data_IF_310672666714
#
_entry.id   IF_310672666714
#
_cell.length_a   1.000
_cell.length_b   1.000
_cell.length_c   1.000
_cell.angle_alpha   90.00
_cell.angle_beta   90.00
_cell.angle_gamma   90.00
#
_symmetry.space_group_name_H-M   'P 1'
#
loop_
_entity.id
_entity.type
_entity.pdbx_description
1 polymer ?
#
# COMPACT_ATOMS: atom_id res chain seq x y z
N UNK A 1 5.44 -20.42 -12.40
CA UNK A 1 5.06 -18.86 -12.32
C UNK A 1 3.38 -19.65 -12.95
N UNK A 2 3.88 -19.95 -14.66
CA UNK A 2 2.78 -20.23 -15.24
C UNK A 2 1.38 -20.85 -14.80
N UNK A 3 1.74 -21.86 -13.32
CA UNK A 3 0.34 -22.28 -12.68
C UNK A 3 -0.41 -21.44 -12.03
N UNK A 4 0.63 -20.60 -11.91
CA UNK A 4 -0.23 -19.28 -10.91
C UNK A 4 -1.10 -18.74 -11.47
N UNK A 5 -0.77 -18.03 -12.58
CA UNK A 5 -0.77 -16.88 -13.68
C UNK A 5 -2.16 -17.55 -14.19
N UNK A 6 -1.91 -19.19 -14.59
CA UNK A 6 -2.89 -19.61 -15.97
C UNK A 6 -3.86 -20.43 -15.74
N UNK A 7 -3.56 -21.40 -14.64
CA UNK A 7 -4.22 -22.53 -13.59
C UNK A 7 -4.81 -22.23 -12.56
N UNK A 8 -4.34 -21.56 -11.74
CA UNK A 8 -4.90 -21.03 -10.22
C UNK A 8 -6.32 -20.53 -10.92
N UNK A 9 -7.30 -20.09 -10.31
CA UNK A 9 -8.98 -19.97 -10.49
C UNK A 9 -8.64 -18.41 -9.17
N UNK A 10 -9.23 -17.33 -9.97
CA UNK A 10 -9.00 -16.41 -9.36
C UNK A 10 -8.62 -14.58 -9.92
N UNK A 11 -9.13 -13.85 -9.72
CA UNK A 11 -9.14 -12.72 -10.55
C UNK A 11 -7.54 -12.11 -9.90
N UNK A 12 -6.88 -12.09 -8.64
CA UNK A 12 -6.30 -10.70 -8.36
C UNK A 12 -5.28 -12.35 -7.16
N UNK A 13 -3.92 -11.86 -8.34
CA UNK A 13 -3.51 -13.19 -7.07
C UNK A 13 -2.26 -11.94 -6.42
N UNK A 14 -2.25 -12.31 -4.93
CA UNK A 14 -1.49 -11.32 -3.74
C UNK A 14 -0.37 -12.03 -3.98
N UNK A 15 0.99 -11.21 -3.80
CA UNK A 15 2.48 -11.79 -3.06
C UNK A 15 2.66 -10.58 -2.03
N UNK A 16 3.59 -11.24 -1.39
CA UNK A 16 4.66 -10.56 -0.18
C UNK A 16 5.88 -10.24 -1.51
N UNK A 17 6.42 -8.60 -1.40
CA UNK A 17 7.66 -8.11 -2.34
C UNK A 17 8.26 -7.21 -1.64
N UNK A 18 7.81 -6.35 -1.01
CA UNK A 18 8.61 -5.50 0.15
C UNK A 18 9.70 -6.23 0.90
N UNK A 19 9.27 -6.93 1.48
CA UNK A 19 10.25 -7.71 2.69
C UNK A 19 11.49 -8.74 1.77
N UNK A 20 11.03 -8.96 0.67
CA UNK A 20 12.42 -9.95 -0.08
C UNK A 20 13.13 -9.04 -0.91
N UNK A 21 12.77 -7.28 -0.74
CA UNK A 21 13.46 -6.38 -1.77
C UNK A 21 13.16 -6.54 -3.10
N UNK A 22 11.79 -6.92 -3.37
CA UNK A 22 11.47 -6.89 -4.93
C UNK A 22 11.65 -8.10 -6.18
N UNK A 23 12.63 -9.07 -5.24
CA UNK A 23 13.40 -10.36 -6.06
C UNK A 23 12.44 -11.08 -7.24
N UNK A 24 11.30 -10.85 -6.53
CA UNK A 24 9.99 -11.81 -7.32
C UNK A 24 9.30 -11.25 -8.35
N UNK A 25 9.22 -9.79 -8.75
CA UNK A 25 9.19 -8.90 -9.55
C UNK A 25 9.66 -9.39 -11.25
N UNK A 26 10.82 -9.69 -11.13
CA UNK A 26 11.44 -9.75 -12.66
C UNK A 26 10.71 -11.06 -13.03
N UNK A 27 10.15 -12.49 -12.36
CA UNK A 27 9.60 -13.82 -13.09
C UNK A 27 8.33 -13.23 -13.87
N UNK A 28 7.75 -11.80 -13.57
CA UNK A 28 6.38 -11.28 -14.29
C UNK A 28 7.24 -11.36 -15.64
N UNK A 29 8.28 -10.76 -15.67
CA UNK A 29 9.20 -9.99 -17.35
C UNK A 29 8.19 -11.03 -18.44
N UNK A 30 7.99 -12.22 -18.27
CA UNK A 30 7.72 -12.82 -19.67
C UNK A 30 6.43 -12.85 -20.10
N UNK A 31 5.54 -12.77 -18.98
CA UNK A 31 4.40 -12.67 -18.85
C UNK A 31 3.50 -11.57 -18.76
N UNK A 32 4.09 -10.12 -18.82
CA UNK A 32 4.19 -9.34 -18.95
C UNK A 32 2.96 -8.42 -19.87
N UNK A 33 3.36 -8.71 -20.77
CA UNK A 33 2.23 -8.72 -21.88
C UNK A 33 0.44 -9.50 -22.26
N UNK A 34 0.95 -11.23 -21.41
CA UNK A 34 -0.21 -12.15 -21.67
C UNK A 34 -0.79 -11.62 -20.12
N UNK A 35 -0.58 -11.00 -19.17
CA UNK A 35 -0.87 -11.28 -17.58
C UNK A 35 -2.71 -11.47 -17.39
N UNK A 36 -3.39 -12.11 -17.71
CA UNK A 36 -4.74 -11.89 -17.72
C UNK A 36 -5.56 -11.42 -16.10
N UNK A 37 -4.50 -12.20 -15.22
CA UNK A 37 -5.05 -11.34 -13.58
C UNK A 37 -4.49 -10.22 -13.50
N UNK A 38 -4.44 -9.34 -12.37
CA UNK A 38 -4.42 -8.59 -11.90
C UNK A 38 -3.23 -9.17 -10.29
N UNK A 39 -2.20 -8.35 -9.96
CA UNK A 39 -1.63 -8.96 -9.25
C UNK A 39 -1.57 -8.13 -8.15
N UNK A 40 -1.77 -7.89 -6.67
CA UNK A 40 -1.43 -7.34 -5.80
C UNK A 40 -0.16 -7.48 -5.30
N UNK A 41 0.64 -6.36 -5.13
CA UNK A 41 2.08 -6.10 -4.72
C UNK A 41 2.29 -5.80 -3.42
N UNK A 42 2.66 -6.50 -2.20
CA UNK A 42 3.05 -5.65 -1.19
C UNK A 42 3.89 -4.14 -1.30
N UNK A 43 3.84 -3.21 -1.11
CA UNK A 43 4.66 -2.37 -1.26
C UNK A 43 5.07 -1.75 -0.44
N UNK A 44 4.75 -1.96 1.29
CA UNK A 44 4.87 -2.20 2.54
C UNK A 44 4.81 -3.09 3.58
N UNK A 45 6.15 -3.51 4.21
CA UNK A 45 6.18 -3.79 4.66
C UNK A 45 5.58 -4.32 6.18
N UNK A 46 4.93 -5.51 6.82
CA UNK A 46 4.49 -5.77 7.95
C UNK A 46 5.07 -5.94 9.37
N UNK A 47 6.64 -5.83 8.71
CA UNK A 47 7.93 -5.97 9.54
C UNK A 47 8.34 -5.15 10.68
N UNK A 48 8.31 -3.89 10.03
CA UNK A 48 8.72 -2.79 10.71
C UNK A 48 8.02 -1.90 11.16
N UNK A 49 8.08 -1.56 12.87
CA UNK A 49 7.00 -0.40 13.11
C UNK A 49 7.67 0.48 12.55
N UNK A 50 8.58 0.83 11.98
CA UNK A 50 8.26 2.21 10.91
C UNK A 50 7.81 3.01 9.89
N UNK A 51 6.74 3.99 9.97
CA UNK A 51 6.29 3.99 9.18
C UNK A 51 7.09 4.69 7.50
N UNK A 52 6.19 4.21 6.63
CA UNK A 52 7.23 3.72 5.19
C UNK A 52 6.83 5.66 4.41
N UNK A 53 7.39 6.50 4.03
CA UNK A 53 7.07 8.35 3.70
C UNK A 53 6.59 7.25 2.28
N UNK A 54 5.67 8.29 1.66
CA UNK A 54 4.88 8.02 0.36
C UNK A 54 5.78 7.74 -0.54
N UNK A 55 6.50 8.54 -0.63
CA UNK A 55 7.78 9.10 -1.68
C UNK A 55 8.77 7.94 -1.58
N UNK A 56 9.32 7.27 -0.43
CA UNK A 56 9.56 5.56 -0.26
C UNK A 56 8.69 4.41 -1.67
N UNK A 57 7.42 4.57 -1.20
CA UNK A 57 6.56 3.88 -1.51
C UNK A 57 6.36 3.75 -3.35
N UNK A 58 5.95 5.42 -3.24
CA UNK A 58 6.04 5.82 -4.75
C UNK A 58 7.56 5.06 -5.67
N UNK A 59 8.47 5.45 -5.02
CA UNK A 59 9.76 4.81 -5.63
C UNK A 59 9.83 3.09 -6.10
N UNK A 60 8.80 2.25 -4.87
CA UNK A 60 8.88 0.71 -4.79
C UNK A 60 7.56 0.46 -6.41
N UNK A 61 6.08 1.44 -5.94
CA UNK A 61 5.69 1.25 -7.16
C UNK A 61 6.34 1.21 -8.79
N UNK A 62 6.99 2.43 -8.64
CA UNK A 62 7.63 2.38 -9.75
C UNK A 62 8.88 0.78 -10.39
N UNK A 63 9.10 0.28 -8.84
CA UNK A 63 9.92 -0.70 -9.57
C UNK A 63 8.99 -1.81 -9.76
N UNK A 64 7.35 -2.32 -9.29
CA UNK A 64 6.23 -2.78 -9.92
C UNK A 64 5.98 -2.65 -11.25
N UNK A 65 5.97 -1.55 -11.70
CA UNK A 65 5.56 -0.92 -13.03
C UNK A 65 6.41 -1.32 -13.99
N UNK A 66 7.85 -1.65 -14.09
CA UNK A 66 8.68 -2.24 -14.75
C UNK A 66 8.61 -3.74 -15.27
N UNK A 67 7.78 -4.30 -14.32
CA UNK A 67 7.60 -6.06 -14.51
C UNK A 67 6.11 -5.99 -14.52
N UNK A 68 4.85 -5.21 -14.32
CA UNK A 68 3.88 -5.29 -14.29
C UNK A 68 2.88 -4.14 -14.80
N UNK A 69 2.45 -4.40 -15.97
CA UNK A 69 1.50 -3.10 -16.18
C UNK A 69 0.35 -2.61 -15.33
N UNK A 70 -0.03 -1.22 -15.37
CA UNK A 70 -0.62 -0.38 -14.51
C UNK A 70 -2.15 -0.68 -14.60
N UNK A 71 -2.39 -0.87 -15.32
CA UNK A 71 -4.21 -1.86 -15.37
C UNK A 71 -3.75 -3.36 -14.45
N UNK A 72 -2.73 -3.98 -14.29
CA UNK A 72 -2.99 -5.18 -13.74
C UNK A 72 -2.41 -4.97 -12.53
N UNK A 73 -1.92 -4.08 -11.83
CA UNK A 73 -1.32 -3.63 -10.55
C UNK A 73 -2.02 -3.54 -9.80
N UNK A 74 -2.19 -4.00 -8.38
CA UNK A 74 -2.97 -4.08 -7.00
C UNK A 74 -1.77 -3.67 -6.34
N UNK A 75 -1.68 -2.14 -5.24
CA UNK A 75 -1.08 -1.95 -4.43
C UNK A 75 -1.59 -2.65 -3.13
N UNK A 76 -0.61 -3.62 -2.10
CA UNK A 76 -0.80 -4.23 -1.20
C UNK A 76 -0.08 -3.73 0.01
N UNK A 77 -0.43 -4.46 1.37
CA UNK A 77 0.63 -4.43 1.75
C UNK A 77 0.96 -5.86 2.04
N UNK A 78 2.15 -6.66 2.70
CA UNK A 78 3.11 -7.57 2.42
C UNK A 78 2.12 -8.93 3.09
N UNK A 79 1.81 -8.53 4.10
CA UNK A 79 0.84 -8.84 5.43
C UNK A 79 -0.16 -7.87 5.98
N UNK A 80 -1.17 -8.50 7.29
CA UNK A 80 -1.88 -7.45 7.98
C UNK A 80 -1.01 -7.26 8.94
N UNK A 81 -1.34 -5.71 9.74
CA UNK A 81 -0.49 -6.02 10.91
C UNK A 81 -0.89 -6.42 12.25
N UNK A 82 -1.38 -7.28 12.33
CA UNK A 82 -2.23 -7.76 13.88
C UNK A 82 -1.44 -8.38 14.42
N UNK A 83 -0.10 -9.06 13.70
CA UNK A 83 0.74 -9.73 14.61
C UNK A 83 2.12 -9.12 15.20
N UNK A 84 2.64 -8.08 14.93
CA UNK A 84 3.54 -7.48 15.17
C UNK A 84 3.57 -6.46 15.96
N UNK A 85 2.58 -5.97 17.00
CA UNK A 85 2.25 -5.03 17.85
C UNK A 85 1.74 -3.94 17.47
N UNK A 86 1.89 -3.54 15.97
CA UNK A 86 1.13 -2.33 15.82
C UNK A 86 -0.05 -1.85 16.72
N UNK A 87 -0.32 -0.59 16.79
CA UNK A 87 -1.17 -0.01 17.45
C UNK A 87 -1.94 0.07 15.64
N UNK A 88 -2.93 0.63 16.19
CA UNK A 88 -3.95 1.12 15.71
C UNK A 88 -3.66 2.73 14.30
N UNK A 89 -2.75 3.64 15.26
CA UNK A 89 -2.81 4.93 14.56
C UNK A 89 -1.47 3.85 13.39
N UNK A 90 -0.22 3.45 14.06
CA UNK A 90 0.81 3.07 13.18
C UNK A 90 0.10 2.26 11.77
N UNK A 91 -0.91 1.36 11.60
CA UNK A 91 -1.08 0.94 11.18
C UNK A 91 -1.70 1.29 9.73
N UNK A 92 -2.72 2.41 10.82
CA UNK A 92 -3.35 3.74 9.58
C UNK A 92 -2.16 4.13 8.88
N UNK A 93 -1.25 4.76 9.65
CA UNK A 93 -0.39 5.73 8.74
C UNK A 93 0.45 4.78 7.55
N UNK A 94 0.30 3.75 7.95
CA UNK A 94 1.57 2.53 6.71
C UNK A 94 0.13 2.56 5.79
N UNK A 95 -1.00 2.37 6.18
CA UNK A 95 -2.15 2.11 5.20
C UNK A 95 -1.97 3.32 4.52
N UNK A 96 -2.32 4.40 4.73
CA UNK A 96 -2.47 5.85 3.60
C UNK A 96 -1.70 6.44 3.17
N UNK A 97 -0.04 5.21 3.65
CA UNK A 97 1.32 5.72 2.25
C UNK A 97 1.03 5.58 1.24
N UNK A 98 -0.15 4.35 0.99
CA UNK A 98 -0.20 3.94 -0.74
C UNK A 98 -1.01 4.52 -1.06
N UNK A 99 -2.44 5.23 -0.91
CA UNK A 99 -2.81 6.32 -1.79
C UNK A 99 -2.17 7.52 -2.06
N UNK A 100 -1.16 7.92 -1.25
CA UNK A 100 -0.61 9.02 -1.31
C UNK A 100 0.63 9.08 -2.35
N UNK A 101 0.86 7.77 -1.72
CA UNK A 101 2.07 7.42 -3.16
C UNK A 101 1.73 7.24 -4.41
N UNK A 102 0.43 6.74 -4.49
CA UNK A 102 -0.37 6.60 -5.73
C UNK A 102 -0.53 7.48 -6.40
N UNK A 103 -0.74 8.77 -5.53
CA UNK A 103 -1.39 9.96 -6.13
C UNK A 103 0.32 10.68 -6.76
N UNK A 104 1.48 10.18 -5.73
CA UNK A 104 2.91 10.46 -6.24
C UNK A 104 3.12 10.24 -7.69
N UNK A 105 2.49 9.04 -8.24
CA UNK A 105 3.00 8.36 -9.71
C UNK A 105 2.13 8.78 -10.23
N UNK A 106 0.45 8.74 -10.16
CA UNK A 106 -0.46 9.02 -11.32
C UNK A 106 -0.07 10.66 -11.41
N UNK A 107 0.51 11.83 -10.51
CA UNK A 107 1.21 13.13 -10.85
C UNK A 107 2.31 13.14 -11.83
N UNK A 108 3.03 11.81 -12.04
CA UNK A 108 4.34 11.62 -12.74
C UNK A 108 3.88 11.30 -13.90
N UNK A 109 2.69 10.60 -14.28
CA UNK A 109 1.95 10.20 -15.54
C UNK A 109 1.34 11.20 -16.01
N UNK A 110 0.85 12.16 -15.43
CA UNK A 110 0.17 13.65 -16.03
C UNK A 110 -1.16 13.27 -15.70
N UNK A 111 -1.50 11.91 -14.46
CA UNK A 111 -2.86 11.97 -14.23
C UNK A 111 -3.58 12.21 -13.20
N UNK A 112 -4.61 12.63 -13.18
CA UNK A 112 -5.24 13.44 -12.29
C UNK A 112 -5.61 12.41 -10.76
N UNK A 113 -4.58 13.06 -9.88
CA UNK A 113 -4.73 12.54 -8.46
C UNK A 113 -5.89 11.80 -8.34
N UNK A 114 -6.29 10.96 -6.87
CA UNK A 114 -7.48 10.49 -6.30
C UNK A 114 -7.69 11.05 -5.02
N UNK A 115 -8.66 11.49 -4.73
CA UNK A 115 -8.87 11.81 -3.37
C UNK A 115 -8.35 10.49 -2.30
N UNK A 116 -8.26 11.15 -1.12
CA UNK A 116 -7.55 10.28 -0.02
C UNK A 116 -8.11 10.79 1.05
N UNK A 117 -9.50 10.43 1.72
CA UNK A 117 -10.01 10.87 3.09
C UNK A 117 -8.98 10.88 4.07
N UNK A 118 -8.80 9.58 4.19
CA UNK A 118 -7.74 9.27 4.95
C UNK A 118 -6.16 10.20 5.77
N UNK A 119 -6.41 11.58 4.85
CA UNK A 119 -4.90 12.34 4.63
C UNK A 119 -5.84 13.65 4.79
N UNK A 120 -6.81 13.79 4.33
CA UNK A 120 -7.56 15.26 4.49
C UNK A 120 -7.52 15.88 5.62
N UNK A 121 -7.20 16.78 5.71
CA UNK A 121 -6.95 17.49 7.44
C UNK A 121 -8.30 18.21 7.56
N UNK A 122 -9.48 18.04 6.74
CA UNK A 122 -10.51 18.68 7.58
C UNK A 122 -11.36 17.99 8.16
N UNK A 123 -10.58 16.27 7.58
CA UNK A 123 -11.36 15.33 8.41
C UNK A 123 -10.85 14.36 9.68
N UNK A 124 -9.50 15.59 10.24
CA UNK A 124 -8.60 15.42 11.38
C UNK A 124 -9.47 15.34 12.25
N UNK A 125 -9.60 14.74 13.58
CA UNK A 125 -9.88 14.11 14.89
C UNK A 125 -10.21 15.54 15.61
N UNK A 126 -8.73 16.55 15.57
CA UNK A 126 -9.10 17.63 16.44
C UNK A 126 -9.77 18.69 15.36
N UNK A 127 -10.03 18.43 14.08
CA UNK A 127 -11.34 19.19 13.34
C UNK A 127 -12.63 18.79 13.35
N UNK A 128 -13.02 17.49 14.22
CA UNK A 128 -14.14 17.85 14.65
C UNK A 128 -15.10 18.61 15.40
N UNK A 129 -16.13 18.73 14.79
CA UNK A 129 -17.21 20.15 15.49
C UNK A 129 -17.26 18.97 16.92
N UNK A 130 -16.98 17.87 17.65
CA UNK A 130 -17.55 17.17 18.82
C UNK A 130 -16.86 16.52 19.19
N UNK A 131 -15.14 17.07 18.71
CA UNK A 131 -14.08 16.50 19.48
C UNK A 131 -14.18 17.26 20.68
N UNK A 132 -13.86 16.63 21.70
CA UNK A 132 -13.44 16.78 23.46
C UNK A 132 -12.16 15.97 23.29
N UNK A 133 -11.37 17.38 23.40
CA UNK A 133 -9.90 16.40 23.74
C UNK A 133 -10.06 15.58 24.84
N UNK A 134 -9.06 14.31 24.98
CA UNK A 134 -9.43 13.81 26.41
C UNK A 134 -8.91 14.30 27.49
N UNK A 135 -9.61 15.26 28.07
CA UNK A 135 -9.19 16.38 29.20
C UNK A 135 -9.20 15.60 30.30
N UNK A 136 -10.19 14.42 30.38
CA UNK A 136 -10.87 13.83 31.65
C UNK A 136 -9.93 12.53 31.89
N UNK A 137 -8.75 11.94 31.21
CA UNK A 137 -8.16 11.25 31.27
C UNK A 137 -7.11 11.82 32.66
N UNK A 138 -7.28 11.37 34.15
CA UNK A 138 -6.96 11.63 35.28
C UNK A 138 -5.89 11.06 35.14
N UNK A 139 -4.46 11.46 35.36
CA UNK A 139 -3.17 11.00 35.22
C UNK A 139 -3.02 9.79 36.63
N UNK A 140 -3.08 8.33 35.51
CA UNK A 140 -2.93 7.38 36.67
C UNK A 140 -1.51 7.84 37.62
N UNK A 141 -2.02 8.04 39.12
CA UNK A 141 -1.12 8.20 40.38
C UNK A 141 -0.38 7.13 40.44
#
# INVERSE_FOLDING_TARGET
MEIYLERLKGDVWTIEACENDFKELPLFKPYRNSLKKKIAVGVISHRTLQADFPDVIASRIHRCLEFIPADKLVLSTDCGFGRQGFNRHLALYKTVGIPMARNIVLKELGLEPRYVPAADEKLAWDQLPDYEPFTHLRPLG
#
